data_IF_260096413913
#
_entry.id   IF_260096413913
#
_cell.length_a   1.000
_cell.length_b   1.000
_cell.length_c   1.000
_cell.angle_alpha   90.00
_cell.angle_beta   90.00
_cell.angle_gamma   90.00
#
_symmetry.space_group_name_H-M   'P 1'
#
loop_
_entity.id
_entity.type
_entity.pdbx_description
1 polymer ?
#
# COMPACT_ATOMS: atom_id res chain seq x y z
N UNK A 1 -14.89 52.11 57.64
CA UNK A 1 -13.57 51.49 57.47
C UNK A 1 -12.79 50.62 56.30
N UNK A 2 -11.95 50.63 55.95
CA UNK A 2 -11.32 49.80 54.90
C UNK A 2 -10.20 48.88 55.75
N UNK A 3 -10.14 47.68 55.28
CA UNK A 3 -9.35 46.77 55.60
C UNK A 3 -8.93 45.43 55.86
N UNK A 4 -9.01 43.92 56.00
CA UNK A 4 -7.79 43.75 54.65
C UNK A 4 -7.81 42.54 54.72
N UNK A 5 -7.27 41.87 54.14
CA UNK A 5 -7.12 40.41 53.63
C UNK A 5 -6.03 39.99 54.11
N UNK A 6 -6.09 38.58 54.22
CA UNK A 6 -4.95 37.62 53.97
C UNK A 6 -4.83 36.04 54.37
N UNK A 7 -4.92 35.09 54.07
CA UNK A 7 -4.65 33.61 53.66
C UNK A 7 -3.78 33.00 54.88
N UNK A 8 -4.34 31.97 55.54
CA UNK A 8 -4.43 30.59 55.18
C UNK A 8 -4.76 29.90 56.53
N UNK A 9 -5.41 28.42 56.11
CA UNK A 9 -4.77 26.83 55.79
C UNK A 9 -6.28 26.14 56.26
N UNK A 10 -6.19 24.83 55.65
CA UNK A 10 -7.36 23.75 56.09
C UNK A 10 -6.89 22.64 55.42
N UNK A 11 -5.93 22.25 56.31
CA UNK A 11 -5.49 20.56 56.27
C UNK A 11 -6.49 19.76 55.34
N UNK A 12 -5.53 19.50 54.23
CA UNK A 12 -6.44 18.03 53.66
C UNK A 12 -6.30 16.30 54.80
N UNK A 13 -7.60 16.46 54.32
CA UNK A 13 -7.74 14.60 54.84
C UNK A 13 -8.82 14.31 54.00
N UNK A 14 -8.96 13.37 52.87
CA UNK A 14 -9.25 12.26 52.99
C UNK A 14 -11.16 12.00 52.45
N UNK A 15 -11.61 12.04 51.50
CA UNK A 15 -12.56 11.42 50.96
C UNK A 15 -12.42 10.62 49.59
N UNK A 16 -12.05 9.07 50.17
CA UNK A 16 -12.70 8.58 49.33
C UNK A 16 -14.09 8.63 48.15
N UNK A 17 -14.33 8.95 47.05
CA UNK A 17 -15.82 8.90 46.96
C UNK A 17 -15.78 8.03 46.12
N UNK A 18 -16.27 7.58 46.39
CA UNK A 18 -16.90 6.05 45.07
C UNK A 18 -17.84 6.61 44.12
N UNK A 19 -17.42 6.37 42.70
CA UNK A 19 -18.28 6.73 41.97
C UNK A 19 -17.86 6.20 39.93
N UNK A 20 -18.58 5.32 39.96
CA UNK A 20 -19.07 4.58 38.28
C UNK A 20 -17.62 4.13 37.56
N UNK A 21 -18.00 3.22 37.22
CA UNK A 21 -17.52 2.95 35.69
C UNK A 21 -17.54 4.14 34.74
N UNK A 22 -16.36 4.95 34.81
CA UNK A 22 -16.60 5.25 33.34
C UNK A 22 -15.31 4.85 32.39
N UNK A 23 -15.43 3.58 31.80
CA UNK A 23 -14.77 2.96 30.96
C UNK A 23 -14.79 4.38 29.61
N UNK A 24 -13.70 4.59 29.69
CA UNK A 24 -13.48 5.66 28.43
C UNK A 24 -13.15 4.58 27.37
N UNK A 25 -14.12 3.91 27.07
CA UNK A 25 -14.26 3.94 25.43
C UNK A 25 -13.89 5.15 24.96
N UNK A 26 -12.90 5.94 24.55
CA UNK A 26 -12.28 6.51 23.43
C UNK A 26 -11.45 5.54 22.88
N UNK A 27 -12.76 5.47 21.74
CA UNK A 27 -12.63 4.60 20.58
C UNK A 27 -11.84 5.36 19.62
N UNK A 28 -10.58 5.10 19.54
CA UNK A 28 -9.90 5.87 18.77
C UNK A 28 -10.31 5.37 17.33
N UNK A 29 -10.94 6.25 16.43
CA UNK A 29 -11.50 5.79 15.33
C UNK A 29 -9.73 6.64 14.90
N UNK A 30 -8.86 5.63 14.38
CA UNK A 30 -8.01 5.83 13.70
C UNK A 30 -7.91 5.93 12.39
N UNK A 31 -7.93 7.03 11.91
CA UNK A 31 -8.64 7.25 10.40
C UNK A 31 -7.46 6.72 9.33
N UNK A 32 -8.00 4.82 9.46
CA UNK A 32 -7.24 4.29 9.04
C UNK A 32 -6.95 4.48 7.49
N UNK A 33 -7.91 5.47 6.68
CA UNK A 33 -8.03 5.87 5.56
C UNK A 33 -7.15 6.66 5.34
N UNK A 34 -6.95 7.99 5.98
CA UNK A 34 -5.50 8.96 6.07
C UNK A 34 -4.09 8.32 6.44
N UNK A 35 -3.95 7.30 7.09
CA UNK A 35 -2.86 6.52 7.36
C UNK A 35 -3.07 5.75 6.69
N UNK A 36 -3.07 4.71 5.68
CA UNK A 36 -2.93 4.33 4.21
C UNK A 36 -2.89 5.30 3.43
N UNK A 37 -3.36 5.92 3.25
CA UNK A 37 -3.37 6.76 1.72
C UNK A 37 -1.77 7.39 2.12
N UNK A 38 -1.37 8.27 3.30
CA UNK A 38 -0.07 8.19 3.49
C UNK A 38 1.33 7.52 3.26
N UNK A 39 0.35 6.64 3.20
CA UNK A 39 1.58 5.31 3.15
C UNK A 39 1.49 4.99 1.84
N UNK A 40 0.52 4.60 0.96
CA UNK A 40 0.67 4.77 0.11
C UNK A 40 1.45 5.89 -1.00
N UNK A 41 1.39 7.01 -1.02
CA UNK A 41 2.35 8.35 -1.11
C UNK A 41 3.81 8.19 -0.87
N UNK A 42 4.11 7.34 0.86
CA UNK A 42 5.11 7.37 1.21
C UNK A 42 6.07 6.00 0.23
N UNK A 43 5.46 5.03 -0.31
CA UNK A 43 5.74 3.84 -1.11
C UNK A 43 5.82 4.44 -2.71
N UNK A 44 5.39 5.01 -2.84
CA UNK A 44 5.20 5.65 -4.01
C UNK A 44 6.37 6.23 -4.75
N UNK A 45 6.47 7.48 -3.45
CA UNK A 45 7.55 8.07 -3.75
C UNK A 45 9.02 7.72 -3.54
N UNK A 46 8.86 6.40 -2.99
CA UNK A 46 10.33 5.74 -2.83
C UNK A 46 10.27 5.04 -3.73
N UNK A 47 9.54 4.28 -4.52
CA UNK A 47 9.92 3.62 -5.27
C UNK A 47 9.79 3.98 -6.65
N UNK A 48 9.66 5.71 -6.50
CA UNK A 48 9.84 6.56 -7.66
C UNK A 48 11.51 7.23 -7.48
N UNK A 49 11.60 7.42 -6.76
CA UNK A 49 13.38 7.90 -6.39
C UNK A 49 14.23 6.63 -6.59
N UNK A 50 13.91 5.30 -6.39
CA UNK A 50 14.59 4.04 -6.76
C UNK A 50 14.90 3.87 -8.11
N UNK A 51 13.56 4.44 -9.03
CA UNK A 51 13.51 4.20 -10.88
C UNK A 51 14.00 5.19 -11.41
N UNK A 52 14.62 5.89 -10.88
CA UNK A 52 15.71 7.29 -11.74
C UNK A 52 16.43 6.64 -13.11
N UNK A 53 16.35 5.59 -13.46
CA UNK A 53 17.46 4.99 -14.40
C UNK A 53 16.77 4.60 -15.10
N UNK A 54 16.36 4.98 -16.63
CA UNK A 54 15.85 3.77 -17.37
C UNK A 54 14.54 3.98 -18.29
N UNK A 55 14.23 4.40 -18.98
CA UNK A 55 12.89 4.21 -20.18
C UNK A 55 13.26 2.77 -20.79
N UNK A 56 12.27 2.43 -20.98
CA UNK A 56 12.15 0.95 -21.92
C UNK A 56 10.90 1.07 -22.49
N UNK A 57 10.68 0.94 -23.59
CA UNK A 57 9.81 1.19 -24.98
C UNK A 57 9.07 -0.35 -24.43
N UNK A 58 7.39 0.04 -24.08
CA UNK A 58 6.13 -1.13 -24.04
C UNK A 58 5.27 -1.00 -25.02
N UNK A 59 5.44 -1.86 -26.00
CA UNK A 59 4.20 -1.48 -27.07
C UNK A 59 2.64 -1.50 -26.13
N UNK A 60 1.91 -1.01 -27.19
CA UNK A 60 0.52 -0.84 -26.41
C UNK A 60 -0.18 -1.78 -26.65
N UNK A 61 -1.16 -2.28 -25.92
CA UNK A 61 -1.96 -3.37 -25.28
C UNK A 61 -2.98 -3.42 -25.65
N UNK A 62 -3.84 -4.00 -26.63
CA UNK A 62 -5.34 -3.79 -27.24
C UNK A 62 -6.24 -4.47 -26.39
N UNK A 63 -6.22 -5.41 -25.75
CA UNK A 63 -6.95 -6.64 -25.48
C UNK A 63 -7.62 -6.69 -24.02
N UNK A 64 -9.35 -6.76 -24.72
CA UNK A 64 -9.89 -6.44 -23.48
C UNK A 64 -10.04 -8.23 -22.31
N UNK A 65 -9.95 -8.20 -21.40
CA UNK A 65 -9.39 -9.15 -20.33
C UNK A 65 -10.11 -8.82 -18.34
N UNK A 66 -10.81 -9.37 -18.16
CA UNK A 66 -11.26 -9.13 -16.40
C UNK A 66 -9.96 -9.56 -15.29
N UNK A 67 -10.07 -8.46 -14.41
CA UNK A 67 -9.01 -9.02 -13.73
C UNK A 67 -9.15 -10.50 -13.04
N UNK A 68 -10.20 -10.58 -12.51
CA UNK A 68 -10.84 -12.42 -12.22
C UNK A 68 -10.08 -12.86 -13.25
N UNK A 69 -10.66 -12.99 -14.43
CA UNK A 69 -9.96 -14.15 -15.92
C UNK A 69 -8.28 -14.12 -15.98
N UNK A 70 -7.65 -12.97 -15.02
CA UNK A 70 -6.15 -12.73 -14.96
C UNK A 70 -5.43 -13.40 -13.65
N UNK A 71 -6.10 -13.64 -12.88
CA UNK A 71 -5.96 -14.16 -11.51
C UNK A 71 -6.35 -15.68 -12.00
N UNK A 72 -7.53 -16.16 -12.61
CA UNK A 72 -7.69 -17.40 -12.72
C UNK A 72 -6.81 -18.32 -13.55
N UNK A 73 -5.94 -17.23 -15.16
CA UNK A 73 -5.11 -17.47 -15.87
C UNK A 73 -4.32 -17.94 -15.34
N UNK A 74 -3.75 -17.16 -14.21
CA UNK A 74 -2.30 -16.97 -13.38
C UNK A 74 -1.97 -17.91 -12.02
N UNK A 75 -3.36 -18.81 -12.01
CA UNK A 75 -3.77 -19.53 -10.55
C UNK A 75 -2.74 -18.54 -9.41
N UNK A 76 -3.53 -17.29 -9.24
CA UNK A 76 -3.45 -16.67 -8.05
C UNK A 76 -4.65 -16.56 -7.13
N UNK A 77 -3.72 -17.35 -6.43
CA UNK A 77 -4.53 -17.14 -4.61
C UNK A 77 -3.70 -16.09 -3.66
N UNK A 78 -3.30 -15.34 -4.05
CA UNK A 78 -2.38 -13.89 -3.50
C UNK A 78 -3.65 -13.16 -3.05
N UNK A 79 -4.31 -12.61 -3.78
CA UNK A 79 -5.31 -11.59 -4.42
C UNK A 79 -6.76 -11.79 -3.67
N UNK A 80 -6.68 -13.10 -2.44
CA UNK A 80 -8.71 -13.40 -2.30
C UNK A 80 -8.15 -12.65 -0.75
N UNK A 81 -9.62 -12.14 -0.33
CA UNK A 81 -10.20 -11.55 -1.19
C UNK A 81 -10.25 -10.50 -2.21
N UNK A 82 -10.72 -10.62 -3.60
CA UNK A 82 -10.32 -9.60 -4.75
C UNK A 82 -10.67 -8.30 -4.10
N UNK A 83 -11.64 -8.40 -3.26
CA UNK A 83 -12.47 -6.62 -2.88
C UNK A 83 -11.36 -6.04 -1.86
N UNK A 84 -10.53 -6.44 -1.57
CA UNK A 84 -9.89 -5.51 -0.32
C UNK A 84 -8.65 -5.20 -1.07
N UNK A 85 -8.21 -6.13 -2.45
CA UNK A 85 -6.87 -4.98 -3.68
C UNK A 85 -8.07 -4.08 -4.20
N UNK A 86 -9.09 -4.33 -4.71
CA UNK A 86 -9.86 -3.70 -5.81
C UNK A 86 -10.14 -2.14 -5.15
N UNK A 87 -10.15 -2.29 -3.79
CA UNK A 87 -10.24 -0.50 -3.01
C UNK A 87 -8.91 -0.01 -2.85
N UNK A 88 -7.67 -0.82 -2.93
CA UNK A 88 -6.44 -0.16 -2.78
C UNK A 88 -5.69 0.27 -4.11
N UNK A 89 -6.67 -0.70 -5.34
CA UNK A 89 -6.24 0.13 -6.90
C UNK A 89 -6.96 1.56 -6.77
N UNK A 90 -7.78 1.67 -6.37
CA UNK A 90 -8.50 3.20 -6.56
C UNK A 90 -7.59 4.11 -5.66
N UNK A 91 -7.03 3.86 -4.27
CA UNK A 91 -6.28 4.67 -3.39
C UNK A 91 -4.86 4.73 -4.63
N UNK A 92 -4.24 3.64 -4.96
CA UNK A 92 -3.19 3.71 -5.83
C UNK A 92 -3.04 4.57 -7.28
N UNK A 93 -3.91 4.37 -7.88
CA UNK A 93 -4.27 4.93 -8.89
C UNK A 93 -5.04 6.89 -8.64
N UNK A 94 -5.58 7.30 -8.05
CA UNK A 94 -5.30 8.38 -7.34
C UNK A 94 -4.15 8.80 -6.64
N UNK A 95 -3.34 8.23 -5.90
CA UNK A 95 -2.14 9.00 -5.63
C UNK A 95 -1.21 9.43 -6.80
N UNK A 96 -0.95 8.09 -7.90
CA UNK A 96 -0.16 7.79 -9.18
C UNK A 96 -1.02 9.32 -9.77
N UNK A 97 -2.02 9.21 -10.13
CA UNK A 97 -2.09 11.06 -10.45
C UNK A 97 -2.06 12.07 -10.30
N UNK A 98 -2.19 11.87 -8.79
CA UNK A 98 -1.60 13.41 -8.22
C UNK A 98 -0.05 13.53 -8.28
N UNK A 99 0.66 12.71 -8.30
CA UNK A 99 2.17 12.38 -8.54
C UNK A 99 2.24 12.88 -9.96
N UNK A 100 1.82 12.20 -11.15
CA UNK A 100 2.02 12.75 -12.52
C UNK A 100 1.53 14.06 -12.80
N UNK A 101 0.97 14.96 -11.69
CA UNK A 101 0.89 16.22 -12.31
C UNK A 101 1.89 16.87 -11.74
N UNK A 102 2.96 16.48 -10.92
CA UNK A 102 4.02 16.78 -10.53
C UNK A 102 5.17 16.38 -11.39
N UNK A 103 5.09 15.42 -11.67
CA UNK A 103 6.07 14.48 -13.09
C UNK A 103 5.04 13.71 -13.93
N UNK A 104 5.27 13.86 -14.99
CA UNK A 104 3.95 13.06 -15.76
C UNK A 104 5.37 11.91 -16.04
N UNK A 105 6.23 11.13 -15.98
CA UNK A 105 6.47 9.98 -16.22
C UNK A 105 6.44 9.19 -15.18
N UNK A 106 6.47 9.74 -13.91
CA UNK A 106 5.96 9.01 -12.39
C UNK A 106 5.55 7.84 -12.56
N UNK A 107 4.14 7.81 -13.11
CA UNK A 107 3.67 6.09 -13.36
C UNK A 107 4.71 5.19 -14.19
N UNK A 108 4.89 5.66 -14.96
CA UNK A 108 6.05 4.53 -16.45
C UNK A 108 7.35 4.74 -15.39
N UNK A 109 7.77 5.33 -14.33
CA UNK A 109 8.84 4.67 -13.91
C UNK A 109 8.84 4.22 -12.57
N UNK A 110 7.72 3.96 -11.52
CA UNK A 110 7.08 3.08 -11.15
C UNK A 110 6.55 1.85 -11.80
N UNK A 111 6.02 1.91 -13.04
CA UNK A 111 6.29 0.13 -13.18
C UNK A 111 7.01 -0.47 -13.83
N UNK A 112 8.19 0.55 -14.32
CA UNK A 112 9.17 -0.31 -15.22
C UNK A 112 10.05 -0.97 -14.21
N UNK A 113 10.01 -0.12 -13.00
CA UNK A 113 11.08 0.01 -11.37
C UNK A 113 10.63 -1.77 -11.35
N UNK A 114 9.01 -2.21 -10.82
CA UNK A 114 8.22 -3.07 -10.34
C UNK A 114 8.39 -4.15 -11.75
N UNK A 115 8.51 -3.77 -12.74
CA UNK A 115 8.49 -5.17 -13.76
C UNK A 115 9.72 -5.40 -14.08
N UNK A 116 11.24 -4.48 -13.78
CA UNK A 116 12.39 -5.17 -13.30
C UNK A 116 12.39 -5.93 -12.60
N UNK A 117 12.03 -6.15 -11.12
CA UNK A 117 12.00 -7.08 -9.54
C UNK A 117 11.37 -8.01 -10.45
N UNK A 118 10.25 -8.16 -10.55
CA UNK A 118 9.17 -9.40 -11.23
C UNK A 118 9.85 -10.23 -12.58
N UNK A 119 10.63 -9.26 -13.80
CA UNK A 119 11.94 -9.88 -14.63
C UNK A 119 12.52 -10.72 -13.96
N UNK A 120 13.26 -9.95 -12.66
CA UNK A 120 14.47 -10.66 -12.01
C UNK A 120 13.78 -11.89 -11.25
N UNK A 121 12.85 -11.68 -10.78
CA UNK A 121 12.53 -13.21 -10.22
C UNK A 121 11.66 -13.58 -10.71
N UNK A 122 11.48 -13.71 -11.96
CA UNK A 122 10.47 -14.87 -12.47
C UNK A 122 11.93 -15.52 -13.15
N UNK A 123 12.69 -15.11 -13.74
CA UNK A 123 14.51 -15.76 -14.31
C UNK A 123 14.76 -16.26 -13.58
N UNK A 124 14.75 -15.97 -12.37
CA UNK A 124 15.44 -17.00 -10.88
C UNK A 124 14.28 -18.33 -10.47
N UNK A 125 13.30 -17.90 -10.53
CA UNK A 125 12.09 -18.85 -9.68
C UNK A 125 11.41 -19.31 -10.88
N UNK A 126 12.06 -20.07 -11.84
CA UNK A 126 10.77 -20.47 -13.24
C UNK A 126 9.72 -21.94 -12.85
N UNK A 127 9.74 -22.39 -11.87
CA UNK A 127 8.74 -23.56 -11.00
C UNK A 127 8.22 -23.01 -9.50
N UNK A 128 8.25 -21.69 -9.68
CA UNK A 128 7.34 -20.91 -8.08
C UNK A 128 6.45 -21.05 -8.98
N UNK A 129 5.32 -20.84 -7.90
CA UNK A 129 3.92 -20.38 -8.01
C UNK A 129 4.18 -18.93 -8.58
N UNK A 130 2.77 -18.40 -8.86
CA UNK A 130 2.58 -16.69 -9.30
C UNK A 130 2.59 -16.00 -7.77
N UNK A 131 1.61 -16.76 -6.93
CA UNK A 131 1.83 -16.24 -5.15
C UNK A 131 2.79 -16.02 -4.45
N UNK A 132 4.18 -16.73 -4.76
CA UNK A 132 5.31 -16.96 -4.31
C UNK A 132 6.16 -15.87 -5.41
N UNK A 133 5.40 -15.60 -6.54
CA UNK A 133 6.43 -14.45 -6.94
C UNK A 133 5.92 -13.26 -6.90
N UNK A 134 4.54 -13.08 -6.36
CA UNK A 134 4.48 -11.69 -6.18
C UNK A 134 4.53 -11.70 -4.33
N UNK A 135 4.44 -12.32 -3.86
CA UNK A 135 5.67 -12.35 -2.26
C UNK A 135 7.18 -12.18 -2.79
N UNK A 136 7.69 -12.22 -3.36
CA UNK A 136 9.06 -12.30 -3.54
C UNK A 136 9.06 -10.89 -4.34
N UNK A 137 8.29 -10.18 -4.84
CA UNK A 137 8.26 -8.64 -5.79
C UNK A 137 8.02 -7.91 -4.59
N UNK A 138 7.21 -8.20 -4.26
CA UNK A 138 6.68 -7.39 -2.82
C UNK A 138 8.19 -7.01 -1.36
N UNK A 139 8.42 -8.04 -1.03
CA UNK A 139 9.94 -8.48 -0.40
C UNK A 139 11.14 -7.26 -0.75
N UNK A 140 11.44 -7.68 -1.95
CA UNK A 140 12.36 -6.82 -2.66
C UNK A 140 11.94 -5.34 -2.73
N UNK A 141 10.77 -5.08 -2.85
CA UNK A 141 10.32 -3.70 -3.03
C UNK A 141 10.63 -3.05 -1.50
N UNK A 142 10.15 -3.42 -0.47
CA UNK A 142 9.90 -3.30 0.77
C UNK A 142 11.33 -3.40 1.26
N UNK A 143 12.44 -4.28 0.92
CA UNK A 143 13.76 -4.32 1.01
C UNK A 143 14.67 -2.90 0.35
N UNK A 144 13.97 -2.42 -0.81
CA UNK A 144 14.67 -1.83 -1.63
C UNK A 144 13.84 -0.47 -0.83
N UNK A 145 12.59 -0.17 -0.72
CA UNK A 145 12.18 1.05 0.54
C UNK A 145 13.16 1.40 1.80
N UNK A 146 13.03 -0.10 2.06
CA UNK A 146 14.21 0.46 3.95
C UNK A 146 15.95 0.61 3.85
N UNK A 147 16.19 1.45 3.75
CA UNK A 147 17.32 1.80 4.46
C UNK A 147 17.95 0.66 5.56
N UNK A 148 19.09 0.44 5.15
CA UNK A 148 19.59 -0.61 6.06
C UNK A 148 19.34 -0.89 7.17
N UNK A 149 18.92 -0.12 8.50
CA UNK A 149 18.06 -0.57 9.54
C UNK A 149 16.86 -0.28 9.95
N UNK A 150 15.70 -0.26 9.08
CA UNK A 150 14.52 -0.09 9.34
C UNK A 150 13.31 -1.54 8.86
N UNK A 151 12.08 -1.18 9.32
CA UNK A 151 10.97 -2.10 8.98
C UNK A 151 10.15 -1.21 8.71
N UNK A 152 9.17 -1.59 7.73
CA UNK A 152 8.35 -0.62 6.92
C UNK A 152 7.01 -0.74 8.01
N UNK A 153 6.43 0.29 8.42
CA UNK A 153 5.02 -0.05 9.11
C UNK A 153 4.20 -0.92 8.62
N UNK A 154 3.34 -1.43 9.34
CA UNK A 154 1.95 -2.46 8.51
C UNK A 154 1.33 -1.66 7.43
N UNK A 155 1.23 -0.73 7.36
CA UNK A 155 0.50 0.60 6.27
C UNK A 155 1.02 0.62 5.23
N UNK A 156 2.44 0.41 5.58
CA UNK A 156 3.30 0.72 4.22
C UNK A 156 3.76 -0.36 3.46
N UNK A 157 4.06 -2.00 4.65
CA UNK A 157 3.65 -3.17 3.69
C UNK A 157 2.18 -3.47 2.68
N UNK A 158 1.13 -3.32 3.86
CA UNK A 158 -0.09 -3.04 2.59
C UNK A 158 0.14 -2.42 1.64
N UNK A 159 0.82 -1.38 1.41
CA UNK A 159 0.55 -0.15 0.36
C UNK A 159 1.75 -0.66 -0.49
N UNK A 160 2.41 -1.29 0.23
CA UNK A 160 3.27 -2.30 -0.90
C UNK A 160 3.11 -3.40 -1.93
N UNK A 161 1.78 -4.16 -1.69
CA UNK A 161 0.75 -4.94 -1.97
C UNK A 161 -0.22 -4.30 -3.07
N UNK A 162 -0.71 -3.23 -2.45
CA UNK A 162 -1.94 -2.68 -3.65
C UNK A 162 -1.09 -1.92 -4.91
N UNK A 163 -0.24 -1.48 -4.79
CA UNK A 163 0.63 -1.45 -6.09
C UNK A 163 0.99 -2.21 -6.80
N UNK A 164 1.89 -3.37 -5.91
CA UNK A 164 1.86 -4.08 -6.80
C UNK A 164 0.37 -4.83 -7.54
N UNK A 165 -0.63 -4.94 -6.75
CA UNK A 165 -1.84 -5.18 -7.55
C UNK A 165 -2.52 -4.11 -8.43
N UNK A 166 -1.97 -2.76 -8.26
CA UNK A 166 -2.40 -1.73 -9.35
C UNK A 166 -1.57 -1.97 -10.80
N UNK A 167 -0.47 -2.19 -10.53
CA UNK A 167 0.85 -3.01 -12.01
C UNK A 167 0.05 -4.08 -12.36
N UNK A 168 -0.06 -5.38 -11.40
CA UNK A 168 -0.82 -6.35 -12.13
C UNK A 168 -2.07 -5.81 -12.91
N UNK A 169 -2.97 -5.39 -12.28
CA UNK A 169 -4.45 -4.90 -12.89
C UNK A 169 -4.34 -4.77 -14.07
N UNK A 170 -3.08 -3.26 -14.04
CA UNK A 170 -2.32 -2.71 -15.64
C UNK A 170 -2.11 -3.33 -16.69
N UNK A 171 -1.73 -4.23 -16.01
CA UNK A 171 -1.21 -6.05 -16.97
C UNK A 171 0.31 -6.05 -17.56
N UNK A 172 0.80 -5.65 -16.24
CA UNK A 172 2.52 -4.90 -16.67
C UNK A 172 3.43 -5.93 -16.29
N UNK A 173 2.62 -7.04 -15.44
CA UNK A 173 3.08 -8.09 -14.76
C UNK A 173 2.16 -9.26 -14.90
N UNK A 174 3.01 -10.64 -14.90
CA UNK A 174 2.35 -11.78 -15.19
C UNK A 174 1.76 -11.88 -16.61
N UNK A 175 0.71 -12.95 -17.11
CA UNK A 175 0.72 -13.48 -18.52
C UNK A 175 -0.85 -13.02 -18.89
N UNK A 176 -1.26 -12.63 -19.95
CA UNK A 176 -2.64 -12.42 -20.54
C UNK A 176 -3.35 -13.69 -20.66
N UNK A 177 -4.50 -13.92 -20.11
CA UNK A 177 -5.71 -14.78 -20.65
C UNK A 177 -5.77 -14.75 -21.58
N UNK A 178 -5.55 -15.98 -22.70
CA UNK A 178 -5.96 -16.13 -24.38
C UNK A 178 -7.76 -15.12 -24.43
N UNK A 179 -7.71 -14.15 -25.92
CA UNK A 179 -9.25 -13.34 -25.87
C UNK A 179 -10.33 -14.24 -25.96
N UNK A 180 -10.30 -15.51 -25.89
CA UNK A 180 -11.32 -16.55 -26.14
C UNK A 180 -11.62 -17.07 -24.58
N UNK A 181 -11.02 -16.52 -23.44
CA UNK A 181 -10.64 -17.13 -22.37
C UNK A 181 -12.64 -16.58 -21.50
N UNK A 182 -12.69 -15.43 -21.02
CA UNK A 182 -13.93 -15.18 -20.85
C UNK A 182 -15.47 -16.30 -21.51
N UNK A 183 -15.24 -16.72 -22.67
CA UNK A 183 -16.14 -17.99 -23.55
C UNK A 183 -15.81 -19.24 -23.11
N UNK A 184 -15.19 -19.69 -22.16
CA UNK A 184 -15.05 -21.19 -21.94
C UNK A 184 -15.83 -21.14 -20.36
#
# INVERSE_FOLDING_TARGET
>A
MIGGKHQQDISGNNNIQAGGDVINNITYYQNTDVDILSAIEKVLSGIYKNAQNGEEFTPIDTKSYTIENKINFNEISYFDPLEDFQEGYHYVKNQIKILSEVDPACETSITQHIKHYYRKIRRKNTNCSADKIIEKVCSEIETALIGKNTRLALEEQKAVEFVVFYIFAECKIFDKPPSDYASQ
#
